data_IF_170120073837
#
_entry.id   IF_170120073837
#
_cell.length_a   1.000
_cell.length_b   1.000
_cell.length_c   1.000
_cell.angle_alpha   90.00
_cell.angle_beta   90.00
_cell.angle_gamma   90.00
#
_symmetry.space_group_name_H-M   'P 1'
#
loop_
_entity.id
_entity.type
_entity.pdbx_description
1 polymer ?
#
# COMPACT_ATOMS: atom_id res chain seq x y z
N UNK A 1 -14.90 2.76 14.97
CA UNK A 1 -15.68 2.42 13.65
C UNK A 1 -15.77 3.68 12.68
N UNK A 2 -14.74 3.32 11.82
CA UNK A 2 -14.40 4.17 10.49
C UNK A 2 -14.45 3.76 9.31
N UNK A 3 -15.47 3.34 9.18
CA UNK A 3 -15.26 2.75 7.84
C UNK A 3 -15.93 3.89 6.63
N UNK A 4 -15.35 3.59 5.67
CA UNK A 4 -15.21 4.55 4.41
C UNK A 4 -16.50 5.46 3.97
N UNK A 5 -16.54 6.74 4.16
CA UNK A 5 -18.51 7.04 4.21
C UNK A 5 -18.77 7.15 2.92
N UNK A 6 -20.28 6.13 2.64
CA UNK A 6 -21.23 6.28 1.72
C UNK A 6 -20.72 7.82 1.12
N UNK A 7 -20.61 7.13 -0.55
CA UNK A 7 -20.57 8.27 -1.72
C UNK A 7 -21.75 9.07 -1.34
N UNK A 8 -23.29 8.41 -1.30
CA UNK A 8 -24.52 9.29 -1.41
C UNK A 8 -24.65 10.16 -0.25
N UNK A 9 -23.94 9.85 1.15
CA UNK A 9 -23.89 10.54 2.49
C UNK A 9 -22.79 11.75 1.97
N UNK A 10 -21.88 11.58 1.19
CA UNK A 10 -21.05 12.99 0.80
C UNK A 10 -21.75 13.55 -0.61
N UNK A 11 -22.27 13.09 -1.14
CA UNK A 11 -22.76 13.80 -1.97
C UNK A 11 -24.35 14.35 -1.46
N UNK A 12 -25.03 14.21 -0.48
CA UNK A 12 -25.75 14.79 0.67
C UNK A 12 -25.32 15.94 0.86
N UNK A 13 -24.01 15.93 1.80
CA UNK A 13 -23.31 16.59 2.77
C UNK A 13 -22.61 17.94 2.02
N UNK A 14 -22.05 18.00 0.55
CA UNK A 14 -21.74 19.12 -0.05
C UNK A 14 -22.94 19.15 -0.86
N UNK A 15 -24.15 18.87 -1.09
CA UNK A 15 -25.10 19.53 -1.76
C UNK A 15 -25.95 20.64 -0.33
N UNK A 16 -26.37 20.06 0.36
CA UNK A 16 -26.66 20.93 1.78
C UNK A 16 -25.69 21.68 1.93
N UNK A 17 -24.52 21.98 2.14
CA UNK A 17 -22.94 23.05 2.23
C UNK A 17 -23.34 24.06 0.76
N UNK A 18 -23.59 23.03 -0.24
CA UNK A 18 -23.55 23.78 -1.64
C UNK A 18 -24.82 25.15 -1.79
N UNK A 19 -26.11 24.38 -1.12
CA UNK A 19 -27.00 24.94 -0.78
C UNK A 19 -27.54 26.36 0.62
N UNK A 20 -26.82 26.05 1.52
CA UNK A 20 -26.20 27.04 2.47
C UNK A 20 -25.14 28.55 1.63
N UNK A 21 -24.41 28.05 1.35
CA UNK A 21 -23.54 29.19 0.03
C UNK A 21 -23.95 29.74 -0.79
N UNK A 22 -24.96 29.54 -1.36
CA UNK A 22 -25.69 30.53 -2.43
C UNK A 22 -24.70 29.54 -3.67
N UNK A 23 -24.02 28.28 -3.83
CA UNK A 23 -23.21 28.12 -4.95
C UNK A 23 -23.67 27.33 -6.41
N UNK A 24 -23.75 28.44 -7.54
CA UNK A 24 -24.37 28.01 -8.47
C UNK A 24 -24.91 26.52 -9.03
N UNK A 25 -26.39 25.70 -9.46
CA UNK A 25 -26.32 24.71 -9.42
C UNK A 25 -25.40 23.65 -10.40
N UNK A 26 -25.10 24.36 -11.39
CA UNK A 26 -24.01 24.25 -12.32
C UNK A 26 -22.74 23.81 -12.12
N UNK A 27 -22.19 24.29 -11.00
CA UNK A 27 -21.13 23.54 -9.99
C UNK A 27 -21.51 22.70 -9.35
N UNK A 28 -22.86 22.68 -8.94
CA UNK A 28 -23.02 21.42 -8.03
C UNK A 28 -23.04 20.10 -9.09
N UNK A 29 -23.53 20.42 -10.27
CA UNK A 29 -23.73 18.92 -11.13
C UNK A 29 -22.35 18.63 -11.67
N UNK A 30 -21.41 19.34 -11.88
CA UNK A 30 -20.14 19.28 -12.11
C UNK A 30 -19.51 18.33 -11.27
N UNK A 31 -19.56 18.61 -9.88
CA UNK A 31 -18.65 17.97 -8.73
C UNK A 31 -20.10 16.39 -8.61
N UNK A 32 -20.71 16.68 -8.99
CA UNK A 32 -21.45 15.41 -8.67
C UNK A 32 -21.20 14.58 -10.06
N UNK A 33 -20.82 15.26 -11.04
CA UNK A 33 -20.61 14.35 -12.45
C UNK A 33 -19.47 13.74 -12.10
N UNK A 34 -18.29 14.83 -11.54
CA UNK A 34 -16.60 14.16 -11.25
C UNK A 34 -16.81 13.14 -10.21
N UNK A 35 -17.53 12.90 -9.21
CA UNK A 35 -17.52 12.27 -7.98
C UNK A 35 -18.24 10.17 -8.68
N UNK A 36 -19.56 10.85 -9.67
CA UNK A 36 -19.73 9.51 -10.54
C UNK A 36 -19.14 8.92 -11.13
N UNK A 37 -18.17 10.07 -12.50
CA UNK A 37 -17.15 9.33 -13.26
C UNK A 37 -16.09 8.32 -12.45
N UNK A 38 -15.75 9.31 -11.47
CA UNK A 38 -14.88 8.22 -10.08
C UNK A 38 -15.06 7.17 -10.30
N UNK A 39 -16.71 6.79 -9.46
CA UNK A 39 -17.00 5.83 -9.34
C UNK A 39 -17.04 4.31 -10.19
N UNK A 40 -17.48 4.76 -11.45
CA UNK A 40 -17.21 4.01 -12.92
C UNK A 40 -15.59 3.89 -13.37
N UNK A 41 -14.66 4.66 -12.83
CA UNK A 41 -13.75 4.44 -12.85
C UNK A 41 -13.02 3.20 -12.19
N UNK A 42 -13.54 3.09 -10.81
CA UNK A 42 -13.33 2.16 -9.45
C UNK A 42 -14.67 0.60 -9.74
N UNK A 43 -14.14 0.17 -10.74
CA UNK A 43 -15.19 -1.32 -10.54
C UNK A 43 -14.73 -1.81 -9.07
N UNK A 44 -15.54 -1.69 -8.19
CA UNK A 44 -15.40 -2.08 -6.85
C UNK A 44 -14.55 -3.77 -6.60
N UNK A 45 -14.66 -4.36 -7.85
CA UNK A 45 -13.78 -5.71 -7.40
C UNK A 45 -12.30 -5.35 -7.41
N UNK A 46 -11.44 -4.55 -7.82
CA UNK A 46 -9.87 -5.10 -7.98
C UNK A 46 -9.37 -3.79 -7.08
N UNK A 47 -9.92 -3.52 -6.25
CA UNK A 47 -9.15 -2.37 -5.26
C UNK A 47 -8.57 -2.82 -4.15
N UNK A 48 -8.94 -3.30 -4.05
CA UNK A 48 -8.62 -4.85 -2.35
C UNK A 48 -7.51 -5.94 -3.08
N UNK A 49 -7.23 -5.75 -4.02
CA UNK A 49 -6.60 -7.18 -4.25
C UNK A 49 -4.91 -6.81 -4.93
N UNK A 50 -3.70 -7.75 -4.82
CA UNK A 50 -2.52 -6.89 -5.06
C UNK A 50 -2.79 -7.26 -7.00
N UNK A 51 -1.94 -6.26 -7.38
CA UNK A 51 -1.74 -6.47 -9.05
C UNK A 51 -1.12 -6.92 -9.43
N UNK A 52 -0.41 -8.17 -9.64
CA UNK A 52 1.01 -8.52 -9.90
C UNK A 52 1.37 -8.32 -11.34
N UNK A 53 0.69 -7.98 -11.93
CA UNK A 53 0.65 -7.06 -13.33
C UNK A 53 1.06 -5.71 -13.82
N UNK A 54 0.78 -5.27 -12.79
CA UNK A 54 1.08 -3.55 -12.62
C UNK A 54 2.46 -3.60 -12.49
N UNK A 55 3.31 -2.83 -13.71
CA UNK A 55 4.69 -2.94 -13.79
C UNK A 55 4.80 -1.54 -13.83
N UNK A 56 4.09 -0.53 -13.27
CA UNK A 56 4.00 0.86 -13.47
C UNK A 56 5.48 1.21 -12.05
N UNK A 57 6.17 2.04 -12.25
CA UNK A 57 7.48 2.56 -11.36
C UNK A 57 6.64 2.94 -10.22
N UNK A 58 5.66 3.93 -9.60
CA UNK A 58 4.87 4.17 -8.57
C UNK A 58 4.81 3.16 -7.81
N UNK A 59 3.98 2.36 -8.61
CA UNK A 59 3.45 0.86 -7.82
C UNK A 59 4.47 -0.05 -7.35
N UNK A 60 5.19 -0.35 -7.77
CA UNK A 60 6.56 -1.37 -7.92
C UNK A 60 6.85 -0.75 -6.56
N UNK A 61 7.04 0.57 -6.58
CA UNK A 61 7.95 1.24 -5.54
C UNK A 61 6.98 1.22 -4.35
N UNK A 62 6.04 1.61 -4.42
CA UNK A 62 4.72 1.54 -3.35
C UNK A 62 4.60 -0.08 -2.83
N UNK A 63 4.97 -1.20 -3.33
CA UNK A 63 4.94 -2.61 -2.96
C UNK A 63 6.28 -2.85 -2.34
N UNK A 64 7.36 -2.38 -2.98
CA UNK A 64 9.07 -2.42 -1.97
C UNK A 64 8.99 -1.64 -0.61
N UNK A 65 8.10 -0.44 -0.18
CA UNK A 65 8.37 -0.34 0.49
C UNK A 65 7.47 -0.78 1.78
N UNK A 66 6.51 -1.53 1.30
CA UNK A 66 5.44 -2.14 2.52
C UNK A 66 6.54 -3.63 2.78
N UNK A 67 6.55 -4.19 1.99
CA UNK A 67 8.17 -5.45 1.80
C UNK A 67 9.22 -5.02 3.38
N UNK A 68 9.54 -3.66 3.09
CA UNK A 68 11.09 -2.91 3.89
C UNK A 68 10.16 -2.80 4.87
N UNK A 69 8.86 -2.10 5.49
CA UNK A 69 8.01 -1.99 6.47
C UNK A 69 8.17 -3.29 7.41
N UNK A 70 7.92 -4.71 6.60
CA UNK A 70 7.15 -5.63 6.74
C UNK A 70 8.62 -6.34 7.60
N UNK A 71 9.49 -6.23 6.52
CA UNK A 71 10.76 -6.63 7.36
C UNK A 71 11.06 -6.14 8.92
N UNK A 72 11.28 -4.71 8.85
CA UNK A 72 11.69 -4.51 9.84
C UNK A 72 10.60 -4.60 11.47
N UNK A 73 9.41 -4.26 10.55
CA UNK A 73 8.61 -5.06 12.06
C UNK A 73 8.38 -6.44 12.47
N UNK A 74 9.29 -7.24 11.65
CA UNK A 74 9.06 -8.55 11.96
C UNK A 74 10.57 -9.00 12.60
N UNK A 75 11.74 -8.48 12.22
CA UNK A 75 12.75 -8.53 12.88
C UNK A 75 13.15 -7.55 14.24
N UNK A 76 12.50 -6.29 14.48
CA UNK A 76 13.10 -5.47 15.37
C UNK A 76 11.84 -4.49 16.22
N UNK A 77 10.56 -4.95 15.69
CA UNK A 77 9.39 -4.32 16.22
C UNK A 77 9.59 -3.06 16.82
N UNK A 78 9.77 -1.92 15.68
CA UNK A 78 10.30 -0.70 16.49
C UNK A 78 9.19 0.28 16.45
N UNK A 79 9.60 1.08 17.63
CA UNK A 79 8.27 2.35 18.05
C UNK A 79 8.10 3.36 16.95
N UNK A 80 8.98 3.50 16.08
CA UNK A 80 9.15 4.65 14.58
C UNK A 80 9.31 3.48 13.33
N UNK A 81 8.18 3.25 12.71
CA UNK A 81 8.13 3.10 11.10
C UNK A 81 9.10 3.16 9.93
N UNK A 82 9.19 2.58 8.83
CA UNK A 82 10.35 3.50 8.23
C UNK A 82 9.21 4.37 7.36
N UNK A 83 7.90 4.11 7.20
CA UNK A 83 6.88 4.90 6.58
C UNK A 83 7.06 5.76 7.42
N UNK A 84 6.67 6.07 8.14
CA UNK A 84 6.66 7.14 9.59
C UNK A 84 7.83 8.16 9.03
N UNK A 85 8.83 8.02 8.69
CA UNK A 85 9.78 8.83 8.25
C UNK A 85 10.12 8.96 6.69
N UNK A 86 9.76 7.91 5.96
CA UNK A 86 10.24 8.21 4.42
C UNK A 86 9.53 7.91 3.61
N UNK A 87 8.16 7.74 3.55
CA UNK A 87 7.14 7.73 3.21
C UNK A 87 7.05 9.02 1.87
N UNK A 88 6.64 10.23 2.42
CA UNK A 88 6.90 11.29 1.70
C UNK A 88 7.74 11.42 0.76
N UNK A 89 9.12 11.12 1.24
CA UNK A 89 10.14 10.92 0.08
C UNK A 89 10.61 9.77 -0.70
N UNK A 90 10.33 8.73 -0.26
CA UNK A 90 10.02 7.80 -1.48
C UNK A 90 8.49 7.73 -2.20
N UNK A 91 7.56 8.51 -1.94
CA UNK A 91 6.47 8.25 -3.02
C UNK A 91 6.93 9.70 -3.93
N UNK A 92 7.57 10.60 -3.56
CA UNK A 92 7.78 11.74 -4.29
C UNK A 92 9.62 11.58 -5.70
N UNK A 93 10.58 11.36 -4.31
CA UNK A 93 11.95 10.62 -5.16
C UNK A 93 12.14 9.30 -4.79
N UNK A 94 11.98 8.11 -5.26
CA UNK A 94 12.25 7.11 -4.90
C UNK A 94 13.85 6.57 -4.92
N UNK A 95 14.14 7.04 -6.19
CA UNK A 95 15.81 6.83 -6.27
C UNK A 95 16.49 7.83 -4.66
N UNK A 96 15.97 8.41 -4.44
CA UNK A 96 16.96 9.55 -3.41
C UNK A 96 16.69 8.41 -2.12
N UNK A 97 16.27 7.35 -1.74
CA UNK A 97 15.50 7.09 -0.23
C UNK A 97 16.11 5.55 -0.38
N UNK A 98 15.17 4.78 -1.87
CA UNK A 98 15.55 3.64 -1.48
C UNK A 98 17.20 2.29 -1.46
N UNK A 99 17.91 3.35 -2.16
CA UNK A 99 19.42 3.07 -1.81
C UNK A 99 19.72 2.77 -0.51
N UNK A 100 19.64 3.82 0.50
CA UNK A 100 19.59 3.61 1.67
C UNK A 100 18.57 2.66 2.60
N UNK A 101 17.30 2.23 2.01
CA UNK A 101 16.69 1.69 2.76
C UNK A 101 17.05 0.20 2.81
N UNK A 102 17.62 -0.18 1.17
CA UNK A 102 17.67 -1.75 1.10
C UNK A 102 19.16 -1.82 1.62
N UNK A 103 20.24 -1.00 2.12
CA UNK A 103 21.17 -1.02 2.86
C UNK A 103 21.03 -1.45 3.92
N UNK A 104 19.67 -0.84 4.62
CA UNK A 104 19.62 -1.12 6.17
C UNK A 104 18.51 -2.19 6.31
N UNK A 105 18.23 -2.59 5.32
CA UNK A 105 17.13 -3.98 4.90
C UNK A 105 18.34 -5.27 5.37
N UNK A 106 19.54 -4.93 4.69
CA UNK A 106 20.21 -6.19 5.05
C UNK A 106 20.85 -6.42 6.50
N UNK A 107 20.73 -5.92 7.69
CA UNK A 107 20.65 -6.22 8.90
C UNK A 107 19.39 -6.72 9.47
N UNK A 108 18.30 -6.26 9.32
CA UNK A 108 16.81 -6.79 8.98
C UNK A 108 16.42 -8.65 8.86
N UNK A 109 17.24 -8.62 7.64
CA UNK A 109 17.19 -10.12 7.19
C UNK A 109 18.22 -10.88 7.79
N UNK A 110 19.20 -10.23 8.08
CA UNK A 110 20.32 -11.25 8.33
C UNK A 110 19.60 -11.96 10.18
N UNK A 111 18.75 -10.72 10.79
CA UNK A 111 18.08 -10.83 11.98
C UNK A 111 17.23 -11.77 11.49
N UNK A 112 16.25 -11.66 10.31
CA UNK A 112 15.12 -12.53 10.42
C UNK A 112 15.66 -14.12 10.19
N UNK A 113 16.66 -14.35 8.85
CA UNK A 113 17.02 -15.14 8.49
C UNK A 113 17.48 -16.41 9.70
N UNK A 114 18.30 -15.69 11.13
CA UNK A 114 18.34 -16.36 12.36
C UNK A 114 17.38 -16.89 13.34
N UNK A 115 16.75 -16.07 13.68
CA UNK A 115 15.40 -16.23 14.36
C UNK A 115 14.02 -16.19 13.88
N UNK A 116 13.89 -16.41 12.60
CA UNK A 116 12.31 -16.40 11.92
C UNK A 116 12.75 -16.93 10.78
N UNK A 117 13.27 -18.03 10.20
CA UNK A 117 13.48 -18.19 9.27
C UNK A 117 12.41 -18.60 7.65
N UNK A 118 11.48 -18.97 8.52
CA UNK A 118 10.12 -19.11 7.71
C UNK A 118 9.21 -17.81 7.08
N UNK A 119 9.72 -16.77 7.82
CA UNK A 119 8.83 -15.44 7.42
C UNK A 119 10.01 -14.66 6.94
N UNK A 120 11.51 -15.01 6.89
CA UNK A 120 12.38 -14.44 6.03
C UNK A 120 12.53 -14.99 4.75
N UNK A 121 12.07 -16.04 4.77
CA UNK A 121 12.05 -16.62 3.02
C UNK A 121 10.71 -16.34 2.20
N UNK A 122 9.62 -15.69 3.26
CA UNK A 122 8.59 -15.64 2.31
C UNK A 122 8.76 -14.17 2.00
N UNK A 123 9.74 -12.88 3.06
CA UNK A 123 9.43 -12.00 2.61
C UNK A 123 10.45 -11.39 1.42
N UNK A 124 11.56 -12.45 1.62
CA UNK A 124 12.85 -12.68 0.46
C UNK A 124 12.32 -12.89 -1.15
N UNK A 125 11.11 -13.64 -1.24
CA UNK A 125 10.85 -14.31 -2.58
C UNK A 125 9.96 -13.17 -2.78
N UNK A 126 9.42 -12.45 -1.49
CA UNK A 126 8.60 -10.91 -2.67
C UNK A 126 9.55 -10.07 -2.59
N UNK A 127 10.76 -10.14 -2.15
CA UNK A 127 11.41 -8.98 -2.81
C UNK A 127 12.10 -8.90 -3.76
N UNK A 128 13.01 -9.99 -4.22
CA UNK A 128 12.88 -10.85 -5.01
C UNK A 128 12.07 -10.31 -6.24
N UNK A 129 10.71 -11.15 -6.25
CA UNK A 129 9.61 -10.22 -7.07
C UNK A 129 9.56 -9.25 -7.98
N UNK A 130 9.64 -8.04 -6.39
CA UNK A 130 9.05 -6.84 -7.02
C UNK A 130 10.88 -6.50 -7.35
N UNK A 131 11.86 -6.45 -6.95
CA UNK A 131 12.88 -5.98 -7.53
C UNK A 131 13.41 -6.50 -8.78
N UNK A 132 13.08 -7.83 -9.30
CA UNK A 132 13.09 -8.24 -10.40
C UNK A 132 12.46 -7.17 -11.90
N UNK A 133 11.59 -6.63 -11.25
CA UNK A 133 10.50 -6.03 -11.90
C UNK A 133 10.91 -4.37 -12.16
N UNK A 134 11.85 -4.43 -11.53
CA UNK A 134 12.53 -2.36 -11.49
C UNK A 134 13.79 -2.51 -11.95
N UNK A 135 14.01 -1.97 -12.81
CA UNK A 135 15.20 -1.92 -13.78
C UNK A 135 16.05 -0.68 -12.76
N UNK A 136 15.57 0.32 -13.09
CA UNK A 136 16.04 1.96 -12.16
C UNK A 136 14.61 2.77 -11.58
N UNK A 137 15.21 2.74 -10.25
CA UNK A 137 14.44 3.77 -8.78
C UNK A 137 14.14 5.07 -10.10
N UNK A 138 12.87 5.68 -9.95
CA UNK A 138 12.78 6.67 -10.79
C UNK A 138 13.67 7.99 -10.00
N UNK A 139 13.91 9.09 -10.47
CA UNK A 139 14.43 10.31 -9.74
C UNK A 139 13.01 11.05 -9.10
N UNK A 140 12.37 10.92 -9.87
CA UNK A 140 11.04 11.68 -9.56
C UNK A 140 8.95 11.05 -9.93
N UNK A 141 8.65 11.02 -8.84
CA UNK A 141 7.22 10.43 -9.00
C UNK A 141 6.23 11.59 -10.00
N UNK A 142 5.71 11.42 -10.73
CA UNK A 142 4.24 12.12 -11.48
C UNK A 142 3.66 11.90 -9.98
N UNK A 143 2.50 13.33 -9.77
CA UNK A 143 1.43 12.85 -9.07
C UNK A 143 0.11 11.73 -9.90
N UNK A 144 0.28 11.07 -10.74
CA UNK A 144 -0.28 9.59 -10.97
C UNK A 144 0.52 8.47 -10.44
N UNK A 145 1.72 8.71 -10.75
CA UNK A 145 2.62 7.06 -9.89
C UNK A 145 2.72 7.74 -8.69
N UNK A 146 2.60 8.89 -8.17
CA UNK A 146 2.73 8.79 -6.33
C UNK A 146 0.86 8.24 -5.93
N UNK A 147 0.08 8.02 -7.01
CA UNK A 147 -1.58 7.83 -6.27
C UNK A 147 -1.23 6.44 -6.71
N UNK A 148 -0.33 5.90 -7.23
CA UNK A 148 -0.04 4.33 -8.07
C UNK A 148 0.73 3.87 -6.66
N UNK A 149 1.94 4.53 -6.31
CA UNK A 149 2.29 4.20 -5.31
C UNK A 149 1.84 3.84 -3.67
N UNK A 150 0.84 4.81 -3.30
CA UNK A 150 -0.39 4.24 -2.15
C UNK A 150 -0.53 3.33 -2.38
N UNK A 151 -1.36 3.13 -3.71
CA UNK A 151 -2.15 2.06 -4.12
C UNK A 151 -0.97 0.72 -3.99
N UNK A 152 0.00 0.44 -4.60
CA UNK A 152 0.84 -0.52 -4.19
C UNK A 152 1.50 -0.50 -3.29
N UNK A 153 1.55 0.20 -2.06
CA UNK A 153 2.17 -0.16 -0.06
C UNK A 153 0.48 -0.52 0.22
N UNK A 154 -0.73 -0.10 -0.15
CA UNK A 154 -1.97 -0.38 0.63
C UNK A 154 -2.10 -2.29 0.10
N UNK A 155 -2.17 -2.03 -1.36
CA UNK A 155 -2.25 -3.81 -1.93
C UNK A 155 -1.60 -4.76 -1.08
N UNK A 156 -0.10 -4.64 -1.33
CA UNK A 156 1.00 -5.14 -0.44
C UNK A 156 0.64 -5.62 0.78
N UNK A 157 0.71 -4.46 1.36
CA UNK A 157 -0.19 -4.83 3.04
C UNK A 157 -0.72 -5.76 3.81
N UNK A 158 -2.39 -5.41 2.37
CA UNK A 158 -3.15 -6.10 2.67
C UNK A 158 -2.70 -7.74 2.26
N UNK A 159 -2.50 -7.86 1.09
CA UNK A 159 -1.79 -9.25 0.76
C UNK A 159 -0.77 -9.97 1.71
N UNK A 160 0.12 -9.00 2.60
CA UNK A 160 0.96 -9.55 3.34
C UNK A 160 0.01 -10.15 4.76
N UNK A 161 -0.89 -9.60 4.94
CA UNK A 161 -2.26 -9.71 5.97
C UNK A 161 -2.54 -10.72 6.10
N UNK A 162 -3.47 -10.85 4.86
CA UNK A 162 -3.71 -12.13 4.11
C UNK A 162 -3.28 -13.65 4.38
N UNK A 163 -2.22 -13.34 4.04
CA UNK A 163 -1.10 -14.37 4.19
C UNK A 163 -0.86 -14.97 5.14
N UNK A 164 -0.38 -13.96 6.44
CA UNK A 164 -0.11 -14.40 7.97
C UNK A 164 -1.57 -14.62 8.48
N UNK A 165 -2.42 -14.50 8.37
CA UNK A 165 -3.81 -14.92 9.00
C UNK A 165 -4.01 -16.53 8.40
N UNK A 166 -3.86 -16.68 7.00
CA UNK A 166 -3.53 -17.84 6.62
C UNK A 166 -2.31 -18.72 7.37
N UNK A 167 -1.54 -18.36 7.58
CA UNK A 167 -0.59 -19.19 8.06
C UNK A 167 -1.12 -19.60 10.07
N UNK A 168 -1.83 -18.78 10.32
CA UNK A 168 -1.97 -18.70 11.66
C UNK A 168 -3.16 -19.85 12.09
N UNK A 169 -4.03 -20.13 10.82
CA UNK A 169 -5.30 -20.69 10.88
C UNK A 169 -4.87 -22.45 10.29
N UNK A 170 -3.48 -22.38 9.74
CA UNK A 170 -3.11 -23.79 9.55
C UNK A 170 -2.67 -23.99 10.61
N UNK A 171 -2.19 -23.84 10.90
CA UNK A 171 -1.68 -24.30 12.37
C UNK A 171 -2.21 -24.95 13.61
N UNK A 172 -3.36 -24.24 13.63
CA UNK A 172 -4.74 -24.59 14.77
C UNK A 172 -5.05 -25.57 14.51
N UNK A 173 -5.44 -26.24 13.44
CA UNK A 173 -5.81 -27.58 12.78
C UNK A 173 -5.05 -28.83 12.76
N UNK A 174 -3.61 -28.47 13.02
CA UNK A 174 -2.82 -29.37 13.11
C UNK A 174 -2.18 -30.32 14.64
N UNK A 175 -2.69 -29.13 15.66
CA UNK A 175 -2.59 -29.36 16.80
C UNK A 175 -4.17 -29.83 17.56
N UNK A 176 -4.89 -30.17 16.77
CA UNK A 176 -6.60 -30.79 16.86
C UNK A 176 -6.31 -31.91 16.65
N UNK A 177 -5.20 -32.86 15.84
CA UNK A 177 -5.20 -33.90 15.74
C UNK A 177 -4.22 -34.84 16.13
N UNK A 178 -3.77 -34.59 17.26
CA UNK A 178 -2.66 -35.10 18.25
C UNK A 178 -3.33 -35.54 19.29
#
# INVERSE_FOLDING_TARGET
>A
YGGPMPTWLLAQAIGRNCAERNVPRNRIALIKAVLASQQNSFKEGNMEKLDLKCNSPGYLCGRLLAELEGAQKAAVNPNSTLVDRYYGAASSAPATVFGNLLKNLQAHMSKLRRDKPGVFIGIDTRLQEIMSSIDEFPKVLTLKEQALFALGYYHQKAANRAAAITRTNGKSTEEDIK
#
